data_IF_685213022254
#
_entry.id   IF_685213022254
#
_cell.length_a   1.000
_cell.length_b   1.000
_cell.length_c   1.000
_cell.angle_alpha   90.00
_cell.angle_beta   90.00
_cell.angle_gamma   90.00
#
_symmetry.space_group_name_H-M   'P 1'
#
loop_
_entity.id
_entity.type
_entity.pdbx_description
1 polymer ?
#
# COMPACT_ATOMS: atom_id res chain seq x y z
N UNK A 1 10.65 -12.36 13.51
CA UNK A 1 10.82 -11.62 12.45
C UNK A 1 11.70 -10.64 13.59
N UNK A 2 12.45 -9.82 12.35
CA UNK A 2 13.60 -8.67 13.03
C UNK A 2 12.25 -7.66 12.87
N UNK A 3 12.41 -6.85 14.02
CA UNK A 3 11.07 -5.57 14.63
C UNK A 3 12.52 -4.69 13.62
N UNK A 4 11.21 -3.66 12.65
CA UNK A 4 12.38 -2.84 12.31
C UNK A 4 12.34 -1.24 13.22
N UNK A 5 13.55 -0.47 13.32
CA UNK A 5 13.32 0.42 13.78
C UNK A 5 13.35 1.86 13.46
N UNK A 6 12.99 3.13 13.31
CA UNK A 6 13.00 4.36 12.59
C UNK A 6 14.39 4.75 12.24
N UNK A 7 15.84 4.22 12.90
CA UNK A 7 16.85 3.87 12.71
C UNK A 7 17.44 3.55 11.08
N UNK A 8 16.47 2.17 11.07
CA UNK A 8 16.77 1.86 9.71
C UNK A 8 16.14 2.31 8.65
N UNK A 9 15.14 3.18 9.07
CA UNK A 9 14.57 3.92 7.54
C UNK A 9 15.16 4.86 7.63
N UNK A 10 16.01 5.13 8.44
CA UNK A 10 16.87 6.84 8.13
C UNK A 10 18.16 6.25 7.44
N UNK A 11 18.58 5.32 7.74
CA UNK A 11 19.72 4.24 7.06
C UNK A 11 19.39 3.92 5.51
N UNK A 12 18.41 3.57 5.43
CA UNK A 12 17.64 2.79 4.20
C UNK A 12 17.69 4.23 3.53
N UNK A 13 16.76 5.33 3.72
CA UNK A 13 16.81 6.59 3.02
C UNK A 13 18.14 7.12 2.77
N UNK A 14 18.91 7.23 3.44
CA UNK A 14 20.42 7.48 3.07
C UNK A 14 21.06 6.59 2.15
N UNK A 15 20.67 5.54 2.36
CA UNK A 15 21.32 4.84 1.15
C UNK A 15 20.53 4.61 -0.21
N UNK A 16 19.09 4.81 0.16
CA UNK A 16 18.66 5.05 -1.13
C UNK A 16 18.91 6.26 -1.97
N UNK A 17 18.92 7.69 -1.86
CA UNK A 17 19.49 8.43 -1.84
C UNK A 17 20.98 8.25 -2.49
N UNK A 18 22.01 7.78 -1.80
CA UNK A 18 23.06 7.52 -2.31
C UNK A 18 23.20 6.41 -3.64
N UNK A 19 22.26 5.97 -4.15
CA UNK A 19 22.15 4.72 -4.75
C UNK A 19 21.59 5.47 -6.12
N UNK A 20 20.60 6.53 -5.65
CA UNK A 20 20.22 7.16 -6.78
C UNK A 20 21.06 8.80 -7.36
N UNK A 21 22.61 8.51 -7.21
CA UNK A 21 23.35 9.57 -7.22
C UNK A 21 23.56 10.77 -6.67
N UNK A 22 22.64 11.23 -5.36
CA UNK A 22 21.95 12.37 -5.72
C UNK A 22 22.77 12.71 -4.29
N UNK A 23 22.96 14.08 -4.06
CA UNK A 23 23.88 14.68 -2.79
C UNK A 23 22.13 15.76 -1.75
N UNK A 24 23.04 15.54 -1.18
CA UNK A 24 21.41 15.75 0.15
C UNK A 24 20.66 17.60 -0.33
N UNK A 25 21.27 18.46 -0.80
CA UNK A 25 21.08 19.22 -1.37
C UNK A 25 20.28 19.08 -2.64
N UNK A 26 20.64 18.25 -3.22
CA UNK A 26 19.36 17.62 -4.63
C UNK A 26 18.69 17.11 -4.48
N UNK A 27 18.63 16.18 -3.00
CA UNK A 27 17.49 15.43 -2.36
C UNK A 27 16.56 16.35 -1.26
N UNK A 28 17.15 17.53 -0.72
CA UNK A 28 16.20 18.10 -0.23
C UNK A 28 15.52 18.91 -1.37
N UNK A 29 16.11 19.64 -2.18
CA UNK A 29 15.00 20.36 -3.89
C UNK A 29 13.85 19.07 -3.85
N UNK A 30 14.37 18.15 -4.54
CA UNK A 30 12.90 16.91 -4.68
C UNK A 30 11.93 16.62 -3.47
N UNK A 31 12.38 17.21 -2.04
CA UNK A 31 11.48 17.08 -1.03
C UNK A 31 10.73 18.83 -0.72
N UNK A 32 10.81 19.62 -1.39
CA UNK A 32 10.63 20.59 -0.91
C UNK A 32 11.18 21.56 -0.07
N UNK A 33 12.76 21.00 0.67
CA UNK A 33 12.79 21.45 1.82
C UNK A 33 14.20 21.99 1.71
N UNK A 34 15.22 22.33 2.36
CA UNK A 34 16.54 22.77 2.59
C UNK A 34 17.67 21.23 2.99
N UNK A 35 18.96 21.65 2.51
CA UNK A 35 19.99 20.49 2.99
C UNK A 35 19.87 20.84 3.83
N UNK A 36 19.67 21.60 5.00
CA UNK A 36 19.87 21.14 6.52
C UNK A 36 18.67 20.32 6.81
N UNK A 37 17.51 20.80 6.59
CA UNK A 37 16.20 20.33 6.90
C UNK A 37 16.17 19.04 6.52
N UNK A 38 16.54 18.52 5.18
CA UNK A 38 17.03 16.95 4.86
C UNK A 38 18.19 16.36 5.91
N UNK A 39 18.88 17.13 6.27
CA UNK A 39 20.46 16.21 6.54
C UNK A 39 19.35 16.06 8.31
N UNK A 40 19.17 16.71 8.90
CA UNK A 40 18.32 16.75 9.68
C UNK A 40 17.14 15.43 10.01
N UNK A 41 16.46 15.30 8.95
CA UNK A 41 15.72 13.81 8.73
C UNK A 41 16.59 12.44 8.47
N UNK A 42 17.05 12.81 7.78
CA UNK A 42 18.18 11.67 7.05
C UNK A 42 19.23 11.32 8.31
N UNK A 43 19.63 11.99 9.22
CA UNK A 43 19.94 11.01 10.57
C UNK A 43 19.16 11.77 11.67
N UNK A 44 17.82 11.32 11.55
CA UNK A 44 17.19 10.95 12.36
C UNK A 44 16.66 12.15 13.40
N UNK A 45 17.16 13.33 13.69
CA UNK A 45 17.00 14.42 14.62
C UNK A 45 15.73 14.73 14.24
N UNK A 46 14.98 14.71 12.84
CA UNK A 46 13.69 14.91 12.91
C UNK A 46 13.09 14.36 12.12
N UNK A 47 11.61 13.63 12.74
CA UNK A 47 10.49 12.44 11.90
C UNK A 47 10.24 12.76 10.59
N UNK A 48 10.35 12.23 10.04
CA UNK A 48 9.98 12.14 8.62
C UNK A 48 8.54 12.05 8.41
N UNK A 49 7.88 13.48 7.89
CA UNK A 49 6.30 13.38 8.04
C UNK A 49 5.61 12.73 6.62
N UNK A 50 4.35 12.42 6.57
CA UNK A 50 3.58 11.52 5.72
C UNK A 50 3.58 13.14 4.32
N UNK A 51 3.78 14.07 4.47
CA UNK A 51 3.91 15.36 3.24
C UNK A 51 5.61 15.25 2.88
N UNK A 52 6.48 14.44 3.49
CA UNK A 52 8.24 14.17 3.22
C UNK A 52 8.04 13.02 2.72
N UNK A 53 6.95 11.67 2.60
CA UNK A 53 6.83 10.78 2.34
C UNK A 53 6.11 10.40 0.80
N UNK A 54 4.88 11.72 1.29
CA UNK A 54 4.06 11.69 0.03
C UNK A 54 5.11 12.15 -1.31
N UNK A 55 5.80 13.65 -0.90
CA UNK A 55 6.86 14.07 -1.86
C UNK A 55 8.14 13.08 -2.20
N UNK A 56 8.51 12.58 -1.58
CA UNK A 56 9.65 10.87 -2.05
C UNK A 56 9.23 10.20 -2.71
N UNK A 57 7.56 9.41 -2.52
CA UNK A 57 6.58 8.70 -3.57
C UNK A 57 6.79 9.07 -4.68
N UNK A 58 6.19 10.53 -4.91
CA UNK A 58 5.84 11.35 -6.18
C UNK A 58 7.34 11.73 -6.89
N UNK A 59 8.22 11.42 -6.35
CA UNK A 59 9.57 11.09 -7.15
C UNK A 59 10.23 10.06 -7.50
N UNK A 60 9.39 9.05 -7.17
CA UNK A 60 9.41 7.74 -7.42
C UNK A 60 10.24 6.81 -6.59
N UNK A 61 10.55 7.55 -5.74
CA UNK A 61 10.62 6.73 -4.08
C UNK A 61 10.25 5.37 -3.62
N UNK A 62 10.63 4.47 -3.08
CA UNK A 62 9.99 2.99 -3.10
C UNK A 62 9.40 3.43 -1.32
N UNK A 63 8.84 3.64 -0.68
CA UNK A 63 8.48 3.53 0.68
C UNK A 63 8.44 2.55 1.11
N UNK A 64 7.92 1.65 0.64
CA UNK A 64 8.53 -0.02 0.99
C UNK A 64 9.56 -0.21 1.54
N UNK A 65 10.45 0.22 0.53
CA UNK A 65 11.88 -0.15 0.90
C UNK A 65 12.48 0.23 1.67
N UNK A 66 12.11 1.84 2.06
CA UNK A 66 12.56 2.69 2.83
C UNK A 66 11.90 2.13 3.84
N UNK A 67 10.48 1.71 4.66
CA UNK A 67 10.23 1.54 5.74
C UNK A 67 10.62 -0.13 6.04
N UNK A 68 10.22 -1.38 5.18
CA UNK A 68 11.18 -2.59 4.97
C UNK A 68 11.80 -2.95 4.94
N UNK A 69 12.81 -2.55 3.88
CA UNK A 69 13.95 -2.78 3.05
C UNK A 69 13.31 -3.86 2.21
N UNK A 70 12.16 -4.18 1.84
CA UNK A 70 11.66 -4.87 1.01
C UNK A 70 10.98 -4.13 -0.56
N UNK A 71 11.71 -4.00 -1.82
CA UNK A 71 11.06 -3.29 -2.80
C UNK A 71 9.58 -4.41 -3.59
N UNK A 72 8.71 -3.51 -3.79
CA UNK A 72 7.50 -4.12 -3.98
C UNK A 72 7.15 -3.66 -5.14
N UNK A 73 7.68 -3.94 -6.35
CA UNK A 73 7.42 -4.02 -7.46
C UNK A 73 6.63 -4.88 -8.03
N UNK A 74 5.39 -4.76 -8.62
CA UNK A 74 4.78 -6.63 -9.36
C UNK A 74 4.59 -5.64 -10.50
N UNK A 75 4.94 -6.55 -11.55
CA UNK A 75 4.82 -6.07 -12.88
C UNK A 75 3.56 -6.82 -13.48
N UNK A 76 2.68 -6.15 -13.99
CA UNK A 76 1.26 -6.87 -14.52
C UNK A 76 1.11 -6.40 -15.54
N UNK A 77 1.65 -6.41 -16.63
CA UNK A 77 2.08 -5.44 -17.78
C UNK A 77 0.46 -5.90 -18.37
N UNK A 78 -0.45 -7.00 -18.57
CA UNK A 78 -1.47 -7.60 -19.30
C UNK A 78 -2.79 -6.71 -18.76
N UNK A 79 -2.64 -6.54 -17.19
CA UNK A 79 -3.93 -6.18 -16.38
C UNK A 79 -3.86 -4.58 -16.39
N UNK A 80 -2.56 -4.05 -16.29
CA UNK A 80 -2.22 -2.73 -16.49
C UNK A 80 -2.67 -2.04 -17.81
N UNK A 81 -2.44 -2.98 -19.00
CA UNK A 81 -3.38 -2.82 -20.32
C UNK A 81 -4.54 -2.31 -20.03
N UNK A 82 -5.06 -3.31 -19.97
CA UNK A 82 -7.09 -3.63 -19.82
C UNK A 82 -7.53 -2.63 -18.67
N UNK A 83 -6.70 -2.10 -17.72
CA UNK A 83 -7.56 -0.78 -16.94
C UNK A 83 -6.98 0.07 -17.50
N UNK A 84 -5.95 0.44 -18.24
CA UNK A 84 -5.58 1.57 -19.25
C UNK A 84 -6.49 2.20 -20.09
N UNK A 85 -7.13 1.44 -20.57
CA UNK A 85 -8.62 1.38 -21.74
C UNK A 85 -9.66 1.91 -20.95
N UNK A 86 -10.08 1.99 -19.36
CA UNK A 86 -10.92 2.74 -19.09
C UNK A 86 -10.31 4.20 -18.48
N UNK A 87 -11.48 4.85 -18.89
CA UNK A 87 -11.51 6.81 -18.41
C UNK A 87 -11.56 6.93 -16.73
N UNK A 88 -11.45 7.67 -16.49
CA UNK A 88 -11.77 7.78 -15.09
C UNK A 88 -12.79 7.83 -14.40
N UNK A 89 -13.89 7.87 -14.89
CA UNK A 89 -15.20 7.87 -14.42
C UNK A 89 -15.95 6.62 -14.76
N UNK A 90 -15.41 5.37 -15.76
CA UNK A 90 -15.72 3.96 -15.81
C UNK A 90 -14.87 3.33 -14.83
N UNK A 91 -13.72 3.31 -14.87
CA UNK A 91 -12.60 2.67 -13.99
C UNK A 91 -12.82 2.11 -13.05
N UNK A 92 -13.41 2.77 -12.01
CA UNK A 92 -13.62 2.98 -10.32
C UNK A 92 -14.56 1.57 -10.98
N UNK A 93 -15.80 1.16 -11.31
CA UNK A 93 -16.92 0.34 -11.45
C UNK A 93 -16.14 -1.03 -12.55
N UNK A 94 -15.34 -0.97 -13.30
CA UNK A 94 -14.76 -1.66 -14.13
C UNK A 94 -13.64 -2.63 -13.29
N UNK A 95 -12.85 -2.03 -12.55
CA UNK A 95 -11.83 -2.37 -11.54
C UNK A 95 -12.84 -3.16 -10.39
N UNK A 96 -13.77 -2.99 -9.96
CA UNK A 96 -14.37 -3.34 -8.91
C UNK A 96 -15.26 -5.14 -9.64
N UNK A 97 -16.10 -4.67 -10.99
CA UNK A 97 -15.95 -6.26 -11.91
C UNK A 97 -14.95 -7.20 -11.72
N UNK A 98 -13.63 -6.60 -12.43
CA UNK A 98 -12.33 -7.16 -12.05
C UNK A 98 -12.05 -8.13 -11.12
N UNK A 99 -11.90 -7.05 -10.09
CA UNK A 99 -11.78 -7.34 -8.42
C UNK A 99 -12.88 -8.51 -8.10
N UNK A 100 -14.37 -8.92 -8.52
CA UNK A 100 -15.00 -10.30 -7.96
C UNK A 100 -14.61 -11.17 -9.22
N UNK A 101 -14.24 -10.89 -10.12
CA UNK A 101 -13.80 -12.07 -11.22
C UNK A 101 -12.40 -12.37 -10.80
N UNK A 102 -11.18 -11.98 -10.26
CA UNK A 102 -10.33 -12.37 -9.44
C UNK A 102 -10.73 -12.99 -8.54
N UNK A 103 -11.71 -12.54 -7.49
CA UNK A 103 -12.17 -13.44 -6.39
C UNK A 103 -12.94 -14.57 -6.23
N UNK A 104 -13.70 -14.39 -7.67
CA UNK A 104 -14.23 -16.10 -8.00
C UNK A 104 -13.29 -17.04 -8.49
N UNK A 105 -12.30 -16.63 -8.99
CA UNK A 105 -11.94 -17.63 -9.54
C UNK A 105 -10.72 -17.96 -8.19
N UNK A 106 -10.46 -17.50 -7.42
CA UNK A 106 -9.85 -17.88 -6.28
C UNK A 106 -10.52 -18.52 -5.32
N UNK A 107 -11.88 -18.37 -5.26
CA UNK A 107 -12.68 -19.35 -4.66
C UNK A 107 -13.24 -20.59 -4.93
N UNK A 108 -13.03 -20.43 -6.47
CA UNK A 108 -12.64 -22.18 -6.66
C UNK A 108 -11.96 -23.01 -6.43
N UNK A 109 -10.51 -22.41 -6.55
CA UNK A 109 -9.13 -22.74 -6.28
C UNK A 109 -9.71 -23.26 -4.56
N UNK A 110 -9.68 -22.41 -3.53
CA UNK A 110 -9.77 -22.74 -2.38
C UNK A 110 -11.22 -23.56 -1.74
N UNK A 111 -11.98 -23.68 -2.96
CA UNK A 111 -13.05 -24.75 -2.88
C UNK A 111 -12.38 -26.19 -3.03
N UNK A 112 -11.22 -26.21 -4.29
CA UNK A 112 -10.42 -27.36 -4.73
C UNK A 112 -9.47 -27.70 -3.38
N UNK A 113 -9.44 -26.94 -2.34
CA UNK A 113 -8.28 -27.03 -1.48
C UNK A 113 -7.34 -26.44 -1.04
N UNK A 114 -7.19 -25.18 -1.63
CA UNK A 114 -6.31 -24.47 -1.92
C UNK A 114 -6.46 -23.49 -0.39
N UNK A 115 -5.14 -23.22 0.21
CA UNK A 115 -5.19 -22.38 1.61
C UNK A 115 -5.61 -21.03 1.16
N UNK A 116 -5.92 -20.35 2.23
CA UNK A 116 -6.79 -18.67 2.19
C UNK A 116 -5.47 -18.46 2.50
N UNK A 117 -4.63 -17.21 1.79
CA UNK A 117 -3.92 -16.43 2.26
C UNK A 117 -4.12 -14.96 2.26
N UNK A 118 -3.06 -14.18 2.91
CA UNK A 118 -4.00 -13.27 3.75
C UNK A 118 -3.86 -11.78 2.49
N UNK A 119 -3.75 -11.90 1.13
CA UNK A 119 -4.26 -11.08 0.10
C UNK A 119 -5.79 -11.44 -0.39
N UNK A 120 -6.06 -13.15 0.09
CA UNK A 120 -7.29 -13.79 -0.43
C UNK A 120 -8.20 -12.80 0.29
N UNK A 121 -7.63 -12.64 2.10
CA UNK A 121 -9.12 -12.08 2.70
C UNK A 121 -8.81 -10.52 2.94
N UNK A 122 -7.55 -10.32 2.20
CA UNK A 122 -7.53 -8.68 2.22
C UNK A 122 -8.91 -8.24 1.20
N UNK A 123 -8.47 -9.02 0.11
CA UNK A 123 -9.47 -8.61 -1.40
C UNK A 123 -10.82 -8.49 -0.99
N UNK A 124 -11.26 -9.68 -0.67
CA UNK A 124 -12.73 -9.94 -0.03
C UNK A 124 -13.13 -9.02 0.86
N UNK A 125 -12.69 -8.56 1.84
CA UNK A 125 -12.47 -7.65 2.82
C UNK A 125 -13.41 -6.02 1.87
N UNK A 126 -12.15 -5.82 0.83
CA UNK A 126 -11.97 -4.78 0.28
C UNK A 126 -13.54 -4.75 -0.39
N UNK A 127 -13.89 -5.62 -1.06
CA UNK A 127 -14.91 -5.85 -2.16
C UNK A 127 -16.61 -5.52 -0.62
N UNK A 128 -16.41 -6.02 -0.18
CA UNK A 128 -17.18 -5.68 0.92
C UNK A 128 -17.94 -3.86 0.97
N UNK A 129 -15.97 -3.89 1.26
CA UNK A 129 -16.30 -1.99 1.78
C UNK A 129 -15.69 -1.01 1.01
N UNK A 130 -15.59 -1.42 -0.61
CA UNK A 130 -15.28 -1.05 -1.61
C UNK A 130 -14.73 0.40 -1.87
N UNK A 131 -15.87 1.15 -0.79
CA UNK A 131 -16.07 2.61 -1.25
C UNK A 131 -15.46 3.34 -0.05
N UNK A 132 -15.38 2.65 0.84
CA UNK A 132 -15.04 2.70 2.42
C UNK A 132 -14.15 2.33 2.87
N UNK A 133 -12.98 1.74 2.44
CA UNK A 133 -12.06 0.96 2.85
C UNK A 133 -11.07 1.62 3.31
N UNK A 134 -10.43 1.43 4.14
CA UNK A 134 -9.00 1.53 5.28
C UNK A 134 -8.63 0.30 5.95
N UNK A 135 -6.82 0.66 5.40
CA UNK A 135 -6.09 -0.26 5.89
C UNK A 135 -6.03 -0.57 7.56
N UNK A 136 -6.30 0.63 8.15
CA UNK A 136 -6.82 0.27 9.71
C UNK A 136 -7.71 -0.37 10.38
N UNK A 137 -8.62 -0.29 9.64
CA UNK A 137 -9.98 -0.49 9.93
C UNK A 137 -10.30 -2.50 9.19
N UNK A 138 -9.45 -2.23 8.43
CA UNK A 138 -9.14 -4.57 8.23
C UNK A 138 -8.11 -4.42 9.13
N UNK A 139 -7.11 -4.25 9.34
CA UNK A 139 -6.36 -4.89 10.55
C UNK A 139 -6.67 -4.97 11.82
N UNK A 140 -7.44 -3.73 12.08
CA UNK A 140 -8.13 -3.90 13.71
C UNK A 140 -9.71 -4.48 13.37
N UNK A 141 -9.84 -5.05 12.94
CA UNK A 141 -11.04 -6.23 12.45
C UNK A 141 -10.41 -7.61 12.68
N UNK A 142 -9.80 -7.60 11.96
CA UNK A 142 -8.79 -9.21 11.55
C UNK A 142 -8.24 -9.79 12.98
N UNK A 143 -6.98 -8.43 13.54
CA UNK A 143 -6.92 -8.78 14.84
C UNK A 143 -7.56 -8.68 16.18
N UNK A 144 -8.89 -8.42 15.99
CA UNK A 144 -9.90 -8.35 16.99
C UNK A 144 -9.72 -7.05 18.31
N UNK A 145 -8.62 -6.25 17.60
CA UNK A 145 -8.57 -4.96 18.25
C UNK A 145 -10.05 -4.02 18.49
N UNK A 146 -9.79 -3.57 19.94
CA UNK A 146 -10.65 -1.85 19.54
C UNK A 146 -9.52 -1.03 19.62
N UNK A 147 -10.13 0.11 19.15
CA UNK A 147 -9.47 1.37 19.04
C UNK A 147 -8.34 1.81 19.96
N UNK A 148 -8.88 1.47 21.67
CA UNK A 148 -8.00 1.74 22.53
C UNK A 148 -6.42 1.32 22.17
N UNK A 149 -6.77 -0.47 22.09
CA UNK A 149 -5.73 -1.14 21.95
C UNK A 149 -4.83 -0.49 20.68
N UNK A 150 -5.49 -0.60 19.69
CA UNK A 150 -4.56 -0.44 18.39
C UNK A 150 -3.70 1.11 18.69
N UNK A 151 -4.51 1.91 19.03
CA UNK A 151 -4.09 3.47 19.90
C UNK A 151 -2.62 3.05 20.55
N UNK A 152 -2.63 2.14 21.93
CA UNK A 152 -1.64 1.95 22.80
C UNK A 152 -0.33 1.23 21.59
N UNK A 153 -1.23 0.19 21.21
CA UNK A 153 -0.04 -0.22 20.14
C UNK A 153 1.21 0.16 19.25
N UNK A 154 0.53 1.11 18.85
CA UNK A 154 0.99 2.46 18.06
C UNK A 154 1.54 3.36 18.89
N UNK A 155 1.61 3.89 19.74
CA UNK A 155 2.13 4.83 21.13
C UNK A 155 1.56 6.20 20.45
N UNK A 156 -0.02 6.49 20.15
CA UNK A 156 -0.65 7.75 19.71
C UNK A 156 -1.78 7.52 20.57
N UNK A 157 -2.44 8.60 20.96
CA UNK A 157 -3.67 9.27 21.35
C UNK A 157 -4.63 8.04 20.66
N UNK A 158 -6.13 7.81 21.35
CA UNK A 158 -6.80 7.40 20.60
C UNK A 158 -7.59 8.47 19.59
N UNK A 159 -7.72 9.27 20.07
CA UNK A 159 -8.32 10.71 19.14
C UNK A 159 -7.42 10.69 17.76
N UNK A 160 -5.86 10.49 17.83
CA UNK A 160 -5.12 10.15 16.76
C UNK A 160 -5.12 9.31 16.01
N UNK A 161 -5.35 8.11 16.32
CA UNK A 161 -5.33 7.17 15.80
C UNK A 161 -7.22 7.12 15.23
N UNK A 162 -8.22 7.48 15.55
CA UNK A 162 -9.12 7.62 14.75
C UNK A 162 -9.14 8.57 13.62
N UNK A 163 -8.07 9.00 13.62
CA UNK A 163 -8.09 10.30 12.28
C UNK A 163 -7.46 9.16 11.39
N UNK A 164 -6.24 8.63 11.06
CA UNK A 164 -5.45 7.73 10.75
C UNK A 164 -6.50 6.81 10.47
N UNK A 165 -7.24 6.07 11.17
CA UNK A 165 -8.43 4.62 10.62
C UNK A 165 -9.19 5.64 9.53
N UNK A 166 -10.15 6.63 9.81
CA UNK A 166 -10.86 7.20 8.97
C UNK A 166 -9.90 8.09 7.73
N UNK A 167 -8.46 7.88 7.88
CA UNK A 167 -7.80 8.65 6.73
C UNK A 167 -7.92 10.10 6.45
N UNK A 168 -8.54 10.75 7.67
CA UNK A 168 -8.18 12.10 8.01
C UNK A 168 -6.95 12.87 7.70
N UNK A 169 -6.35 12.22 8.21
CA UNK A 169 -4.67 12.18 8.74
C UNK A 169 -3.87 10.74 7.97
N UNK A 170 -2.85 11.10 7.77
CA UNK A 170 -1.94 10.03 7.62
C UNK A 170 -0.61 10.15 8.83
N UNK A 171 0.07 8.66 8.81
CA UNK A 171 1.14 8.65 10.00
C UNK A 171 2.47 9.10 9.59
N UNK A 172 3.62 9.58 10.26
CA UNK A 172 4.41 10.28 9.99
C UNK A 172 5.29 8.57 9.76
N UNK A 173 6.72 8.80 9.70
CA UNK A 173 7.91 7.61 8.96
C UNK A 173 7.84 6.48 10.22
N UNK A 174 7.95 7.57 11.76
CA UNK A 174 7.96 6.33 13.04
C UNK A 174 6.78 5.53 13.12
N UNK A 175 5.33 6.23 13.29
CA UNK A 175 4.47 5.59 13.11
C UNK A 175 4.06 4.81 12.31
N UNK A 176 4.58 4.39 11.28
CA UNK A 176 4.68 3.99 9.80
C UNK A 176 4.95 2.38 9.97
N UNK A 177 6.53 2.86 10.50
CA UNK A 177 7.43 1.87 11.01
C UNK A 177 6.46 0.75 12.37
N UNK A 178 6.21 1.62 13.01
CA UNK A 178 5.08 0.78 14.04
C UNK A 178 4.24 -0.12 13.61
N UNK A 179 3.67 0.43 12.95
CA UNK A 179 2.62 -0.18 12.10
C UNK A 179 3.02 -1.22 11.40
N UNK A 180 4.23 -1.14 10.31
CA UNK A 180 4.58 -2.60 9.87
C UNK A 180 5.01 -3.26 11.33
N UNK A 181 5.57 -3.39 12.27
CA UNK A 181 6.31 -3.97 13.26
C UNK A 181 4.78 -5.03 13.83
N UNK A 182 3.94 -4.33 13.91
CA UNK A 182 2.65 -4.51 14.56
C UNK A 182 1.83 -5.69 13.78
N UNK A 183 1.75 -4.98 12.61
CA UNK A 183 0.27 -5.94 11.57
C UNK A 183 1.41 -6.55 10.54
N UNK A 184 2.69 -6.13 9.95
CA UNK A 184 2.75 -6.78 9.61
C UNK A 184 2.58 -6.82 7.81
N UNK A 185 1.96 -5.73 7.87
CA UNK A 185 1.17 -5.27 6.26
C UNK A 185 2.25 -4.37 5.26
N UNK A 186 1.88 -4.55 4.18
CA UNK A 186 2.81 -3.59 3.36
C UNK A 186 2.66 -2.01 3.86
N UNK A 187 4.19 -1.41 4.26
CA UNK A 187 3.83 0.09 4.87
C UNK A 187 3.09 0.99 4.05
N UNK A 188 2.97 0.68 2.60
CA UNK A 188 1.92 2.15 2.00
C UNK A 188 0.88 1.63 1.57
N UNK A 189 0.47 0.72 2.04
CA UNK A 189 -0.99 0.36 2.00
C UNK A 189 -1.68 1.26 3.15
N UNK A 190 -0.77 1.94 4.33
CA UNK A 190 -1.61 2.78 5.03
C UNK A 190 -1.50 4.07 4.80
N UNK A 191 -0.68 4.77 3.84
CA UNK A 191 -0.82 6.20 3.41
C UNK A 191 -1.58 6.44 2.02
N UNK A 192 -2.52 5.44 1.80
CA UNK A 192 -3.59 5.88 0.71
C UNK A 192 -3.02 6.67 -1.08
N UNK A 193 -1.36 6.34 -1.30
CA UNK A 193 -1.04 6.95 -2.25
C UNK A 193 -0.76 6.34 -3.55
N UNK A 194 -1.52 5.32 -3.57
CA UNK A 194 -2.36 4.49 -4.94
C UNK A 194 -3.54 3.50 -4.94
N UNK A 195 -4.29 3.80 -5.68
CA UNK A 195 -5.02 2.55 -5.23
C UNK A 195 -4.66 1.04 -4.89
N UNK A 196 -4.47 0.73 -3.58
CA UNK A 196 -4.53 -0.19 -3.05
C UNK A 196 -5.38 -1.77 -3.07
N UNK A 197 -6.47 -1.32 -3.77
CA UNK A 197 -7.37 -2.40 -4.21
C UNK A 197 -6.77 -3.04 -5.24
N UNK A 198 -6.45 -2.10 -6.52
CA UNK A 198 -5.92 -2.36 -7.23
C UNK A 198 -4.34 -2.98 -7.43
N UNK A 199 -3.46 -2.71 -6.37
CA UNK A 199 -2.31 -3.32 -5.75
C UNK A 199 -2.82 -4.60 -5.24
N UNK A 200 -3.69 -5.44 -4.47
CA UNK A 200 -4.46 -6.59 -4.00
C UNK A 200 -4.10 -6.91 -5.15
N UNK A 201 -5.39 -6.97 -5.97
CA UNK A 201 -5.70 -7.49 -7.67
C UNK A 201 -4.12 -7.76 -7.72
N UNK A 202 -3.29 -6.91 -8.48
CA UNK A 202 -2.03 -7.45 -9.09
C UNK A 202 -1.48 -8.93 -8.21
N UNK A 203 -1.71 -8.48 -7.21
CA UNK A 203 -0.55 -9.25 -6.08
C UNK A 203 -1.26 -11.05 -6.51
N UNK A 204 -2.53 -11.05 -6.14
CA UNK A 204 -3.61 -12.25 -6.79
C UNK A 204 -3.11 -12.77 -8.23
N UNK A 205 -3.57 -11.59 -9.13
CA UNK A 205 -3.16 -12.08 -10.35
C UNK A 205 -1.83 -12.57 -10.93
N UNK A 206 -0.29 -11.96 -9.99
CA UNK A 206 0.69 -13.22 -10.21
C UNK A 206 0.68 -14.24 -10.23
N UNK A 207 -0.11 -15.01 -9.24
CA UNK A 207 -0.14 -16.24 -9.39
C UNK A 207 -1.50 -17.36 -10.06
N UNK A 208 -1.80 -16.53 -10.83
CA UNK A 208 -2.95 -17.02 -11.88
C UNK A 208 -2.39 -17.49 -13.00
N UNK A 209 -3.01 -18.69 -13.24
CA UNK A 209 -2.11 -19.35 -14.77
C UNK A 209 -2.78 -18.36 -15.80
N UNK A 210 -2.63 -18.83 -16.91
CA UNK A 210 -3.13 -17.97 -18.40
C UNK A 210 -4.31 -18.42 -18.35
N UNK A 211 -5.12 -19.60 -18.20
CA UNK A 211 -6.28 -19.65 -18.31
C UNK A 211 -7.44 -18.61 -17.58
N UNK A 212 -7.54 -18.53 -16.28
CA UNK A 212 -7.54 -17.72 -15.86
C UNK A 212 -7.28 -15.89 -15.67
N UNK A 213 -6.07 -16.00 -16.39
CA UNK A 213 -6.13 -14.29 -16.56
C UNK A 213 -6.73 -14.28 -17.61
N UNK A 214 -6.27 -15.05 -19.25
CA UNK A 214 -7.46 -14.99 -20.07
C UNK A 214 -9.10 -14.95 -19.88
N UNK A 215 -9.78 -15.73 -18.86
CA UNK A 215 -11.30 -15.75 -18.65
C UNK A 215 -11.16 -14.50 -17.80
N UNK A 216 -10.34 -13.96 -17.01
CA UNK A 216 -10.42 -12.50 -16.36
C UNK A 216 -10.11 -11.10 -16.98
N UNK A 217 -9.32 -11.13 -18.45
CA UNK A 217 -9.53 -10.26 -19.44
C UNK A 217 -10.21 -10.07 -20.15
N UNK A 218 -11.09 -11.48 -20.43
CA UNK A 218 -12.24 -11.21 -21.11
C UNK A 218 -13.60 -10.74 -20.65
N UNK A 219 -13.52 -10.82 -19.41
CA UNK A 219 -14.47 -10.24 -18.70
C UNK A 219 -14.44 -8.57 -18.56
N UNK A 220 -12.70 -8.09 -18.09
CA UNK A 220 -12.63 -6.69 -18.25
C UNK A 220 -13.25 -6.43 -19.51
N UNK A 221 -12.77 -6.98 -20.68
CA UNK A 221 -12.79 -6.32 -21.84
C UNK A 221 -14.33 -6.46 -22.49
N UNK A 222 -15.34 -7.26 -21.74
CA UNK A 222 -17.27 -7.02 -22.42
C UNK A 222 -17.09 -6.22 -21.53
N UNK A 223 -16.97 -5.73 -20.19
CA UNK A 223 -17.25 -4.73 -19.86
C UNK A 223 -17.23 -2.85 -20.35
N UNK A 224 -16.16 -3.09 -20.75
CA UNK A 224 -15.61 -2.02 -22.22
C UNK A 224 -17.03 -1.80 -22.96
N UNK A 225 -18.18 -2.75 -23.60
CA UNK A 225 -18.33 -2.72 -25.01
C UNK A 225 -20.00 -2.47 -23.86
N UNK A 226 -19.98 -2.03 -22.81
CA UNK A 226 -21.42 -1.76 -21.81
C UNK A 226 -21.33 -0.67 -21.03
N UNK A 227 -20.31 -0.05 -21.28
CA UNK A 227 -19.91 1.21 -20.25
C UNK A 227 -19.52 2.74 -21.86
#
# INVERSE_FOLDING_TARGET
>A
MNSTHYEDFCSRMKNYRKRLGYNQTEMGKKLGISQDDYSKRENGHIIVSFNNMKSLHENGIDIDELVCGKSSNVSTEELDIVMSEYDDSTRPFAMKIIAESIMHYRNLEIMSGRQVTDEDRLLDYMLKQWDEFTMLEYVRTVMHYSQDTMSSKLYVTRKKYRKYEKEIIYPDADTLVNMYNVYNYRPSMYLNLYDRRYYVMQRIWMEFNDEQKNKVMRMGNMMKEIL
#
